data_IF_494004874235
#
_entry.id   IF_494004874235
#
_cell.length_a   1.000
_cell.length_b   1.000
_cell.length_c   1.000
_cell.angle_alpha   90.00
_cell.angle_beta   90.00
_cell.angle_gamma   90.00
#
_symmetry.space_group_name_H-M   'P 1'
#
loop_
_entity.id
_entity.type
_entity.pdbx_description
1 polymer ?
#
# COMPACT_ATOMS: atom_id res chain seq x y z
N UNK A 1 -0.97 9.16 9.86
CA UNK A 1 -2.06 8.76 9.81
C UNK A 1 -2.92 9.83 10.54
N UNK A 2 -4.34 9.42 10.58
CA UNK A 2 -4.79 10.90 11.17
C UNK A 2 -4.60 10.82 12.71
N UNK A 3 -4.46 12.16 13.28
CA UNK A 3 -4.33 12.43 14.74
C UNK A 3 -5.36 11.83 15.29
N UNK A 4 -6.37 11.38 15.15
CA UNK A 4 -7.08 10.57 16.14
C UNK A 4 -7.13 8.93 16.12
N UNK A 5 -6.48 8.27 15.39
CA UNK A 5 -6.16 7.17 15.26
C UNK A 5 -4.76 6.81 16.28
N UNK A 6 -5.45 6.87 17.57
CA UNK A 6 -4.05 6.49 18.76
C UNK A 6 -4.21 5.25 18.59
N UNK A 7 -3.28 4.97 19.53
CA UNK A 7 -2.83 3.53 20.62
C UNK A 7 -4.41 3.07 21.13
N UNK A 8 -5.08 3.67 21.80
CA UNK A 8 -6.12 3.35 22.72
C UNK A 8 -7.15 3.30 21.70
N UNK A 9 -7.44 4.21 20.45
CA UNK A 9 -8.42 3.82 19.49
C UNK A 9 -7.89 2.09 18.65
N UNK A 10 -6.86 1.83 18.73
CA UNK A 10 -6.12 1.12 18.42
C UNK A 10 -6.96 -0.65 19.14
N UNK A 11 -6.47 -0.32 20.82
CA UNK A 11 -6.78 -1.55 21.28
C UNK A 11 -8.04 -1.55 21.61
N UNK A 12 -9.17 -0.45 21.57
CA UNK A 12 -10.36 -0.78 21.82
C UNK A 12 -11.10 -1.27 20.41
N UNK A 13 -10.14 -1.29 18.87
CA UNK A 13 -10.75 -1.89 17.84
C UNK A 13 -10.56 -3.07 18.09
N UNK A 14 -9.26 -3.45 18.36
CA UNK A 14 -8.98 -5.15 18.68
C UNK A 14 -10.25 -5.72 19.33
N UNK A 15 -10.22 -5.15 20.72
CA UNK A 15 -11.15 -5.87 21.62
C UNK A 15 -12.84 -5.78 20.94
N UNK A 16 -12.93 -5.07 20.16
CA UNK A 16 -14.28 -5.11 19.60
C UNK A 16 -15.06 -5.48 18.52
N UNK A 17 -13.72 -5.73 17.55
CA UNK A 17 -13.70 -6.57 16.30
C UNK A 17 -13.69 -8.08 17.14
N UNK A 18 -12.62 -8.14 17.75
CA UNK A 18 -12.60 -9.95 18.97
C UNK A 18 -13.97 -10.32 18.85
N UNK A 19 -14.66 -9.83 20.15
CA UNK A 19 -16.10 -9.76 20.24
C UNK A 19 -17.02 -9.84 19.12
N UNK A 20 -17.19 -8.92 18.06
CA UNK A 20 -18.35 -9.07 16.87
C UNK A 20 -17.97 -10.25 16.32
N UNK A 21 -16.44 -10.20 15.76
CA UNK A 21 -16.17 -11.77 14.92
C UNK A 21 -15.77 -12.93 15.17
N UNK A 22 -15.78 -13.23 16.51
CA UNK A 22 -15.41 -14.26 17.49
C UNK A 22 -14.11 -14.78 16.81
N UNK A 23 -13.38 -13.70 16.33
CA UNK A 23 -11.85 -14.40 15.78
C UNK A 23 -10.71 -13.77 16.12
N UNK A 24 -9.56 -14.19 16.64
CA UNK A 24 -8.19 -13.87 16.87
C UNK A 24 -7.35 -12.65 16.08
N UNK A 25 -7.37 -11.61 16.66
CA UNK A 25 -6.74 -10.02 16.16
C UNK A 25 -5.56 -10.08 16.39
N UNK A 26 -5.03 -10.86 17.55
CA UNK A 26 -3.54 -10.83 18.59
C UNK A 26 -2.43 -10.71 17.25
N UNK A 27 -2.77 -10.91 15.90
CA UNK A 27 -1.53 -10.61 15.18
C UNK A 27 -1.72 -9.63 14.46
N UNK A 28 -2.41 -8.55 14.67
CA UNK A 28 -2.58 -7.20 14.07
C UNK A 28 -1.23 -6.28 14.78
N UNK A 29 -0.80 -5.41 14.33
CA UNK A 29 0.35 -4.37 14.58
C UNK A 29 -0.07 -2.86 14.90
N UNK A 30 -0.03 -2.05 15.34
CA UNK A 30 -0.03 -0.88 15.42
C UNK A 30 1.74 -0.38 14.80
N UNK A 31 1.82 0.26 13.58
CA UNK A 31 3.04 0.77 13.40
C UNK A 31 3.14 1.94 12.67
N UNK A 32 4.20 2.70 12.86
CA UNK A 32 4.59 3.43 11.67
C UNK A 32 5.60 2.76 11.18
N UNK A 33 5.69 3.45 9.55
CA UNK A 33 6.06 2.92 8.20
C UNK A 33 7.09 4.10 7.74
N UNK A 34 8.51 4.12 8.15
CA UNK A 34 9.45 5.43 7.15
C UNK A 34 9.99 4.67 5.69
N UNK A 35 8.84 4.58 4.65
CA UNK A 35 9.08 4.31 3.43
C UNK A 35 10.21 5.14 2.53
N UNK A 36 10.55 6.07 3.49
CA UNK A 36 12.46 6.81 2.76
C UNK A 36 11.58 7.33 1.64
N UNK A 37 12.83 7.22 0.24
CA UNK A 37 12.40 7.86 -1.16
C UNK A 37 11.59 6.17 -1.64
N UNK A 38 10.24 7.48 -2.34
CA UNK A 38 9.83 6.09 -3.09
C UNK A 38 9.11 6.74 -4.60
N UNK A 39 9.05 6.25 -5.35
CA UNK A 39 8.66 6.58 -6.88
C UNK A 39 7.07 5.66 -6.67
N UNK A 40 5.77 6.68 -7.38
CA UNK A 40 3.99 5.95 -7.06
C UNK A 40 3.50 6.33 -8.40
N UNK A 41 2.83 5.48 -8.41
CA UNK A 41 1.72 5.73 -10.07
C UNK A 41 0.31 5.18 -9.42
N UNK A 42 -0.83 5.85 -10.13
CA UNK A 42 -1.88 5.64 -9.45
C UNK A 42 -2.20 4.81 -11.07
N UNK A 43 -2.70 3.41 -10.40
CA UNK A 43 -3.63 2.48 -11.45
C UNK A 43 -4.56 2.91 -11.83
N UNK A 44 -5.36 2.76 -12.69
CA UNK A 44 -6.84 3.25 -12.96
C UNK A 44 -7.43 1.95 -14.28
N UNK A 45 -7.79 1.04 -13.81
CA UNK A 45 -8.44 -0.71 -14.08
C UNK A 45 -8.47 -1.64 -13.58
N UNK A 46 -8.36 -2.79 -14.13
CA UNK A 46 -8.32 -4.22 -13.63
C UNK A 46 -6.84 -3.95 -12.98
N UNK A 47 -6.81 -4.75 -11.89
CA UNK A 47 -5.37 -5.67 -11.51
C UNK A 47 -4.97 -6.23 -12.30
N UNK A 48 -5.25 -7.14 -13.16
CA UNK A 48 -4.66 -7.62 -14.33
C UNK A 48 -3.83 -6.64 -15.34
N UNK A 49 -4.01 -5.39 -14.91
CA UNK A 49 -3.22 -4.33 -16.23
C UNK A 49 -2.19 -3.77 -15.61
N UNK A 50 -2.12 -3.89 -13.96
CA UNK A 50 -1.35 -3.39 -13.81
C UNK A 50 0.49 -3.77 -13.81
N UNK A 51 0.49 -4.91 -14.45
CA UNK A 51 2.26 -4.76 -15.05
C UNK A 51 2.93 -3.81 -16.17
N UNK A 52 1.46 -3.59 -17.09
CA UNK A 52 1.98 -2.59 -17.70
C UNK A 52 2.05 -0.60 -17.17
N UNK A 53 1.50 -0.94 -16.03
CA UNK A 53 1.28 0.31 -15.16
C UNK A 53 2.90 0.18 -14.34
N UNK A 54 3.34 -0.58 -14.17
CA UNK A 54 4.49 -0.92 -13.06
C UNK A 54 6.11 -0.70 -14.29
N UNK A 55 5.89 -1.10 -15.37
CA UNK A 55 6.80 -0.77 -16.44
C UNK A 55 6.79 0.55 -17.06
N UNK A 56 5.62 1.09 -16.97
CA UNK A 56 5.66 2.72 -17.02
C UNK A 56 6.79 3.48 -15.75
N UNK A 57 6.54 2.73 -14.91
CA UNK A 57 6.96 3.26 -13.54
C UNK A 57 8.98 2.93 -13.43
N UNK A 58 8.76 1.73 -13.93
CA UNK A 58 10.38 1.40 -14.22
C UNK A 58 11.24 2.23 -15.38
N UNK A 59 10.71 2.47 -16.01
CA UNK A 59 11.21 3.43 -16.82
C UNK A 59 11.43 4.95 -16.67
N UNK A 60 10.17 5.16 -15.51
CA UNK A 60 10.45 6.33 -14.89
C UNK A 60 11.86 6.57 -13.66
N UNK A 61 11.40 5.58 -13.64
CA UNK A 61 12.86 5.10 -12.31
C UNK A 61 14.25 5.86 -12.49
N UNK A 62 14.34 4.62 -14.02
CA UNK A 62 15.43 4.17 -14.66
C UNK A 62 15.98 5.67 -15.23
N UNK A 63 14.83 6.89 -16.02
CA UNK A 63 15.20 7.80 -16.90
C UNK A 63 15.87 8.90 -15.79
N UNK A 64 15.27 9.13 -14.34
CA UNK A 64 15.51 9.73 -13.00
C UNK A 64 16.95 9.50 -12.53
N UNK A 65 17.46 8.50 -12.91
CA UNK A 65 18.95 8.04 -12.22
C UNK A 65 18.39 7.35 -10.87
N UNK A 66 17.26 7.12 -11.18
CA UNK A 66 17.06 6.09 -9.50
C UNK A 66 17.03 4.51 -9.69
N UNK A 67 17.19 3.84 -8.80
CA UNK A 67 17.47 2.56 -8.86
C UNK A 67 16.34 1.70 -7.68
N UNK A 68 15.68 0.76 -7.97
CA UNK A 68 14.58 -0.29 -7.58
C UNK A 68 15.71 -0.26 -6.18
N UNK A 69 14.96 -0.03 -4.89
CA UNK A 69 15.66 -0.46 -3.59
C UNK A 69 14.74 -1.48 -2.66
N UNK A 70 14.29 -2.30 -3.21
CA UNK A 70 13.41 -3.42 -2.64
C UNK A 70 14.29 -4.27 -1.93
N UNK A 71 14.48 -4.69 -0.86
CA UNK A 71 14.88 -5.54 0.10
C UNK A 71 14.10 -6.09 1.33
N UNK A 72 14.48 -6.93 2.33
CA UNK A 72 13.83 -7.89 3.36
C UNK A 72 13.06 -6.40 4.44
N UNK A 73 13.48 -4.95 4.25
CA UNK A 73 12.87 -4.09 5.20
C UNK A 73 11.85 -2.86 3.76
N UNK A 74 12.08 -3.05 2.87
CA UNK A 74 11.59 -2.36 1.59
C UNK A 74 10.86 -3.07 0.71
N UNK A 75 9.28 -3.26 1.04
CA UNK A 75 8.48 -3.74 -0.27
C UNK A 75 7.89 -2.95 -1.03
N UNK A 76 7.45 -3.60 -2.30
CA UNK A 76 6.46 -2.93 -3.48
C UNK A 76 5.41 -2.84 -2.21
N UNK A 77 4.71 -1.44 -2.47
CA UNK A 77 3.16 -1.27 -1.39
C UNK A 77 2.29 -0.89 -2.46
N UNK A 78 1.12 -1.53 -2.74
CA UNK A 78 0.13 -1.45 -3.16
C UNK A 78 -0.72 -1.17 -2.17
N UNK A 79 -1.66 0.14 -2.76
CA UNK A 79 -2.76 0.69 -2.18
C UNK A 79 -4.32 1.02 -2.73
N UNK A 80 -4.53 -0.01 -2.09
CA UNK A 80 -6.03 -0.14 -2.90
C UNK A 80 -7.05 1.06 -2.51
N UNK A 81 -7.82 1.61 -3.13
CA UNK A 81 -8.32 3.01 -3.17
C UNK A 81 -9.54 2.52 -3.57
N UNK A 82 -10.13 1.55 -4.15
CA UNK A 82 -11.27 1.18 -4.31
C UNK A 82 -11.46 -0.16 -3.95
N UNK A 83 -12.97 -0.37 -3.50
CA UNK A 83 -13.22 -1.74 -3.13
C UNK A 83 -13.75 -2.78 -4.62
N UNK A 84 -12.64 -3.93 -4.92
CA UNK A 84 -13.39 -4.32 -6.20
C UNK A 84 -14.71 -5.20 -5.64
N UNK A 85 -15.05 -5.39 -4.78
CA UNK A 85 -16.49 -6.17 -4.93
C UNK A 85 -17.60 -5.16 -5.22
N UNK A 86 -17.39 -3.81 -4.65
CA UNK A 86 -18.62 -2.94 -5.63
C UNK A 86 -18.32 -2.18 -6.73
N UNK A 87 -16.63 -2.01 -7.03
CA UNK A 87 -16.61 -0.94 -7.90
C UNK A 87 -16.17 -2.14 -9.52
N UNK A 88 -16.56 -0.89 -10.94
CA UNK A 88 -16.61 -1.75 -11.56
C UNK A 88 -14.85 -1.93 -12.34
N UNK A 89 -14.54 -2.89 -12.54
CA UNK A 89 -13.14 -3.20 -13.11
C UNK A 89 -12.70 -1.62 -13.68
N UNK A 90 -13.11 -0.88 -14.01
CA UNK A 90 -12.62 0.14 -15.46
C UNK A 90 -12.47 1.47 -14.38
N UNK A 91 -12.43 1.50 -13.09
CA UNK A 91 -12.76 2.83 -12.16
C UNK A 91 -12.20 2.24 -10.49
N UNK A 92 -11.44 0.72 -10.90
CA UNK A 92 -10.76 0.48 -9.58
C UNK A 92 -9.10 1.17 -9.84
N UNK A 93 -8.77 1.65 -8.47
CA UNK A 93 -8.19 2.74 -8.34
C UNK A 93 -7.07 2.09 -7.39
N UNK A 94 -5.45 1.60 -7.92
CA UNK A 94 -4.94 1.39 -7.22
C UNK A 94 -3.36 2.32 -7.43
N UNK A 95 -2.80 2.69 -5.87
CA UNK A 95 -1.49 3.62 -5.61
C UNK A 95 -0.51 1.95 -5.98
N UNK A 96 0.59 2.39 -6.93
CA UNK A 96 1.67 1.73 -7.13
C UNK A 96 2.64 2.12 -6.05
N UNK A 97 3.61 1.80 -5.28
CA UNK A 97 4.65 2.58 -5.07
C UNK A 97 5.80 1.46 -4.64
N UNK A 98 6.58 2.01 -5.62
CA UNK A 98 8.52 1.10 -5.34
C UNK A 98 9.11 1.75 -4.40
N UNK A 99 9.85 1.24 -3.84
CA UNK A 99 11.31 2.02 -3.01
C UNK A 99 11.87 2.34 -3.65
N UNK A 100 12.60 3.32 -3.95
CA UNK A 100 13.88 3.63 -4.66
C UNK A 100 15.01 4.47 -3.95
N UNK A 101 16.15 4.47 -5.01
CA UNK A 101 17.22 5.41 -4.24
C UNK A 101 18.24 5.87 -5.38
N UNK A 102 18.71 6.81 -4.76
CA UNK A 102 19.72 7.80 -5.67
C UNK A 102 20.84 6.96 -6.63
N UNK A 103 21.04 6.54 -7.61
CA UNK A 103 22.23 5.40 -8.21
C UNK A 103 23.67 6.43 -7.68
#
# INVERSE_FOLDING_TARGET
>A
MPDFVTTDVFDWAIKTATEKKQTDFSKVEFKTIDEGLCAQILHVGPYDDEPATVEKLHEFIANNGLKLDINDHRHHHEIYLSDPRWTKPANLKTVLRLPVKKQ
#
